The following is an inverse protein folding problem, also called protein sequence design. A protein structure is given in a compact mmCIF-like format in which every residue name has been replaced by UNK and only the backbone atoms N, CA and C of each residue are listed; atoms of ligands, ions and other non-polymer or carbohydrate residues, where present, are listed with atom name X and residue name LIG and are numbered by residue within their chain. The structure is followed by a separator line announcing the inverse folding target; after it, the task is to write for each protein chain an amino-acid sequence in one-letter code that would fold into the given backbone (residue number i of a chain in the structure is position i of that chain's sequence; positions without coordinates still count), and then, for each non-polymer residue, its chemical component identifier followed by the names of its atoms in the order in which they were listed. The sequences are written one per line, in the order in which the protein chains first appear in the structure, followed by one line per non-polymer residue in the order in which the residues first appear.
data_IF_853800354515
#
_entry.id   IF_853800354515
#
_cell.length_a   1.000
_cell.length_b   1.000
_cell.length_c   1.000
_cell.angle_alpha   90.00
_cell.angle_beta   90.00
_cell.angle_gamma   90.00
#
_symmetry.space_group_name_H-M   'P 1'
#
loop_
_entity.id
_entity.type
_entity.pdbx_description
1 polymer ?
#
# COMPACT_ATOMS: atom_id res chain seq x y z
N UNK A 1 21.94 8.76 1.49
CA UNK A 1 22.32 10.17 1.90
C UNK A 1 23.04 11.03 1.37
N UNK A 2 24.21 10.66 0.75
CA UNK A 2 25.14 11.28 -0.11
C UNK A 2 24.12 12.07 -1.40
N UNK A 3 23.27 10.84 -2.17
CA UNK A 3 22.98 11.29 -3.37
C UNK A 3 21.71 12.47 -3.35
N UNK A 4 20.89 12.43 -2.11
CA UNK A 4 19.73 13.25 -1.60
C UNK A 4 20.83 14.22 -0.91
N UNK A 5 21.78 14.61 -1.07
CA UNK A 5 22.68 15.64 -0.11
C UNK A 5 21.56 15.80 1.65
N UNK A 6 22.09 14.57 2.23
CA UNK A 6 21.21 14.63 3.56
C UNK A 6 21.81 15.26 4.48
N UNK A 7 21.67 15.64 5.52
CA UNK A 7 22.63 15.93 6.80
C UNK A 7 22.94 14.88 7.47
N UNK A 8 22.14 13.50 7.32
CA UNK A 8 22.12 11.95 8.25
C UNK A 8 20.66 12.14 7.91
N UNK A 9 20.38 10.80 8.99
CA UNK A 9 19.37 9.93 8.77
C UNK A 9 19.17 9.87 10.55
N UNK A 10 17.82 9.32 10.44
CA UNK A 10 17.33 8.77 12.16
C UNK A 10 16.90 7.74 11.64
N UNK A 11 17.35 6.68 12.90
CA UNK A 11 16.06 5.13 12.94
C UNK A 11 17.21 4.36 12.01
N UNK A 12 16.66 4.05 10.64
CA UNK A 12 17.61 2.78 10.37
C UNK A 12 17.21 0.95 11.03
N UNK A 13 15.62 1.27 11.71
CA UNK A 13 15.47 -0.19 12.38
C UNK A 13 14.37 -0.64 11.77
N UNK A 14 13.96 -1.83 12.98
CA UNK A 14 12.74 -2.29 12.53
C UNK A 14 11.63 -1.96 13.93
N UNK A 15 10.61 -1.32 13.05
CA UNK A 15 9.69 -0.60 13.90
C UNK A 15 7.86 -0.49 13.61
N UNK A 16 7.16 -0.20 14.68
CA UNK A 16 6.37 0.50 14.32
C UNK A 16 5.94 1.70 13.74
N UNK A 17 5.28 2.00 12.73
CA UNK A 17 5.01 3.48 12.40
C UNK A 17 4.63 4.61 13.50
N UNK A 18 4.16 4.10 14.81
CA UNK A 18 3.56 5.29 15.28
C UNK A 18 4.83 5.20 16.63
N UNK A 19 5.00 4.41 17.23
CA UNK A 19 6.09 3.97 17.67
C UNK A 19 7.39 5.12 17.56
N UNK A 20 7.71 4.54 16.35
CA UNK A 20 8.98 5.41 15.96
C UNK A 20 8.47 7.21 15.55
N UNK A 21 7.84 7.52 15.70
CA UNK A 21 7.38 8.91 15.16
C UNK A 21 7.65 9.45 16.81
N UNK A 22 7.21 8.67 17.92
CA UNK A 22 7.15 8.85 19.21
C UNK A 22 8.57 9.02 19.62
N UNK A 23 9.29 8.01 19.26
CA UNK A 23 11.07 8.41 19.83
C UNK A 23 11.73 9.03 18.95
N UNK A 24 11.44 9.54 17.87
CA UNK A 24 12.07 10.07 16.63
C UNK A 24 12.01 11.49 15.98
N UNK A 25 10.22 11.61 16.09
CA UNK A 25 9.76 13.09 15.51
C UNK A 25 10.55 14.24 15.71
N UNK A 26 10.69 14.72 17.19
CA UNK A 26 11.16 15.95 17.79
C UNK A 26 12.31 15.97 17.02
N UNK A 27 13.27 15.21 17.21
CA UNK A 27 15.00 15.07 16.61
C UNK A 27 14.86 15.37 15.19
N UNK A 28 14.01 14.79 14.74
CA UNK A 28 13.45 15.01 12.95
C UNK A 28 13.22 16.29 12.68
N UNK A 29 12.39 16.89 13.10
CA UNK A 29 12.00 18.19 13.23
C UNK A 29 12.88 19.38 13.77
N UNK A 30 13.70 19.11 14.17
CA UNK A 30 14.95 19.92 14.89
C UNK A 30 16.25 19.70 13.85
N UNK A 31 16.65 18.21 13.34
CA UNK A 31 17.77 18.46 12.87
C UNK A 31 17.68 18.47 11.10
N UNK A 32 16.30 18.08 10.60
CA UNK A 32 15.90 18.08 9.55
C UNK A 32 16.35 16.43 8.97
N UNK A 33 16.67 15.27 9.72
CA UNK A 33 17.25 14.17 9.48
C UNK A 33 15.65 13.33 9.16
N UNK A 34 15.64 12.52 7.83
CA UNK A 34 14.67 11.66 7.67
C UNK A 34 14.72 10.61 8.46
N UNK A 35 13.59 10.34 8.76
CA UNK A 35 13.37 8.63 9.94
C UNK A 35 13.29 7.57 8.91
N UNK A 36 14.12 6.77 9.12
CA UNK A 36 14.13 5.35 7.73
C UNK A 36 13.68 4.01 9.11
N UNK A 37 12.98 3.38 8.30
CA UNK A 37 12.75 2.55 9.33
C UNK A 37 11.97 1.66 8.06
N UNK A 38 12.33 0.03 8.97
CA UNK A 38 11.24 -1.08 8.21
C UNK A 38 9.97 -1.56 9.12
N UNK A 39 9.12 -2.68 9.07
CA UNK A 39 8.36 -3.08 9.36
C UNK A 39 8.12 -4.57 9.01
N UNK A 40 7.03 -5.29 8.89
CA UNK A 40 6.92 -6.63 9.08
C UNK A 40 7.03 -7.23 7.57
N UNK A 41 6.81 -6.34 6.55
CA UNK A 41 6.61 -6.56 5.19
C UNK A 41 8.11 -5.67 4.38
N UNK A 42 8.35 -6.31 3.35
CA UNK A 42 9.79 -6.19 2.77
C UNK A 42 9.01 -4.72 1.76
N UNK A 43 9.12 -3.35 3.24
CA UNK A 43 9.24 -2.35 2.54
C UNK A 43 10.52 -1.22 3.21
N UNK A 44 10.38 -0.48 2.79
CA UNK A 44 11.47 0.79 3.27
C UNK A 44 11.03 2.11 3.48
N UNK A 45 10.58 2.43 4.62
CA UNK A 45 9.73 3.28 4.61
C UNK A 45 10.40 4.74 5.14
N UNK A 46 10.10 6.13 4.49
CA UNK A 46 10.76 7.30 5.38
C UNK A 46 9.60 8.38 5.56
N UNK A 47 9.44 8.67 6.91
CA UNK A 47 8.79 9.44 7.69
C UNK A 47 9.42 10.73 7.51
N UNK A 48 9.09 11.42 7.39
CA UNK A 48 8.72 13.39 8.08
C UNK A 48 7.91 13.60 8.04
N UNK A 49 8.02 14.91 8.97
CA UNK A 49 7.02 15.88 9.44
C UNK A 49 6.34 16.89 7.81
N UNK A 50 5.37 17.10 7.76
CA UNK A 50 4.73 17.70 6.67
C UNK A 50 5.36 19.28 6.40
N UNK A 51 5.26 19.75 7.34
CA UNK A 51 5.50 21.06 7.51
C UNK A 51 6.79 21.82 7.90
N UNK A 52 7.80 21.22 8.38
CA UNK A 52 9.10 21.33 8.92
C UNK A 52 9.89 20.96 7.82
N UNK A 53 9.69 19.61 6.82
CA UNK A 53 10.75 18.87 5.86
C UNK A 53 10.34 19.28 4.28
N UNK A 54 9.00 19.25 4.14
CA UNK A 54 8.07 19.61 2.92
C UNK A 54 8.26 18.16 2.46
N UNK A 55 6.36 18.02 1.78
CA UNK A 55 6.48 16.79 1.76
C UNK A 55 6.66 16.51 0.11
N UNK A 56 6.86 17.89 -0.72
CA UNK A 56 7.55 17.49 -2.09
C UNK A 56 9.11 16.82 -1.97
N UNK A 57 9.53 17.27 -0.88
CA UNK A 57 10.94 16.82 -0.51
C UNK A 57 10.99 15.75 0.03
N UNK A 58 10.07 15.21 0.74
CA UNK A 58 9.95 13.91 1.35
C UNK A 58 9.46 12.82 -0.32
N UNK A 59 8.95 13.30 -0.98
CA UNK A 59 8.85 12.45 -2.00
C UNK A 59 10.13 12.25 -3.14
N UNK A 60 10.38 13.67 -3.47
CA UNK A 60 12.36 13.38 -3.62
C UNK A 60 12.45 12.38 -3.42
N UNK A 61 12.98 12.43 -2.27
CA UNK A 61 14.02 11.42 -1.42
C UNK A 61 13.21 10.35 -1.66
N UNK A 62 12.08 9.82 -1.73
CA UNK A 62 11.34 8.56 -1.66
C UNK A 62 11.43 7.74 -3.27
N UNK A 63 11.79 8.80 -4.25
CA UNK A 63 12.59 8.20 -5.73
C UNK A 63 13.64 8.08 -5.65
N UNK A 64 14.79 8.94 -4.98
CA UNK A 64 15.80 8.71 -5.02
C UNK A 64 16.17 7.41 -4.52
N UNK A 65 15.70 7.10 -3.24
CA UNK A 65 15.73 5.66 -2.52
C UNK A 65 15.18 4.46 -3.37
N UNK A 66 13.78 4.74 -3.96
CA UNK A 66 13.52 3.99 -4.78
C UNK A 66 14.65 3.66 -6.18
N UNK A 67 15.44 4.58 -6.65
CA UNK A 67 16.11 4.05 -7.64
C UNK A 67 17.47 4.00 -7.08
N UNK A 68 17.88 4.00 -5.90
CA UNK A 68 19.29 3.10 -5.56
C UNK A 68 18.78 1.96 -5.45
N UNK A 69 18.22 1.97 -4.69
CA UNK A 69 17.54 0.28 -4.03
C UNK A 69 17.57 -0.33 -5.07
N UNK A 70 17.12 0.22 -6.39
CA UNK A 70 16.93 -1.12 -7.92
C UNK A 70 18.24 -1.21 -7.91
N UNK A 71 18.81 0.04 -8.30
CA UNK A 71 20.48 0.30 -8.97
C UNK A 71 21.53 -1.09 -7.96
N UNK A 72 21.10 -0.87 -6.78
CA UNK A 72 22.11 -1.76 -5.78
C UNK A 72 21.72 -3.39 -6.14
N UNK A 73 20.35 -3.68 -6.53
CA UNK A 73 19.92 -4.93 -6.72
C UNK A 73 19.30 -5.38 -5.55
N UNK A 74 18.90 -4.45 -4.75
CA UNK A 74 17.88 -4.80 -3.30
C UNK A 74 16.61 -5.23 -3.92
N UNK A 75 16.05 -6.47 -3.14
CA UNK A 75 15.14 -6.91 -3.65
C UNK A 75 13.79 -6.24 -2.63
N UNK A 76 13.34 -4.67 -2.64
CA UNK A 76 12.20 -4.32 -2.18
C UNK A 76 11.49 -4.02 -2.63
N UNK A 77 10.04 -4.88 -2.12
CA UNK A 77 8.84 -4.23 -2.91
C UNK A 77 8.49 -2.71 -3.11
N UNK A 78 8.23 -1.99 -1.69
CA UNK A 78 7.77 -0.54 -1.67
C UNK A 78 9.09 0.07 -0.98
N UNK A 79 9.20 1.47 -1.75
CA UNK A 79 9.62 2.58 -0.76
C UNK A 79 8.13 3.57 0.11
N UNK A 80 8.04 3.98 0.79
CA UNK A 80 6.57 4.37 1.39
C UNK A 80 7.19 5.56 1.87
N UNK A 81 6.50 6.79 1.12
CA UNK A 81 6.51 8.11 1.95
C UNK A 81 5.75 8.24 3.55
N UNK A 82 6.22 8.71 4.47
CA UNK A 82 4.86 8.00 5.62
C UNK A 82 5.25 9.82 6.16
N UNK A 83 4.30 10.43 5.66
CA UNK A 83 4.18 12.15 6.02
C UNK A 83 3.56 11.58 7.41
N UNK A 84 3.99 13.31 8.05
CA UNK A 84 3.18 13.03 9.69
C UNK A 84 3.20 14.63 9.71
N UNK A 85 2.38 14.86 10.91
CA UNK A 85 2.30 16.20 11.42
C UNK A 85 2.08 15.85 13.08
N UNK A 86 2.17 17.14 13.90
CA UNK A 86 2.20 17.35 15.51
C UNK A 86 3.55 17.79 15.81
N UNK A 87 3.06 17.83 17.53
CA UNK A 87 4.40 18.90 17.82
C UNK A 87 4.93 18.35 18.76
N UNK A 88 4.97 17.07 19.25
CA UNK A 88 5.58 16.42 20.15
C UNK A 88 5.20 14.98 20.26
N UNK A 89 5.95 14.26 20.93
CA UNK A 89 5.47 13.10 21.44
C UNK A 89 4.06 12.68 21.82
N UNK A 90 3.50 11.93 21.34
CA UNK A 90 2.11 11.57 21.59
C UNK A 90 0.93 12.08 21.13
N UNK A 91 1.64 13.41 20.02
CA UNK A 91 0.70 14.20 19.03
C UNK A 91 1.24 13.97 17.91
N UNK A 92 1.70 12.90 17.28
CA UNK A 92 2.36 12.77 15.89
C UNK A 92 1.53 11.80 15.12
N UNK A 93 0.75 12.17 14.05
CA UNK A 93 -0.16 11.72 13.31
C UNK A 93 0.14 11.46 12.03
N UNK A 94 -0.22 10.21 11.78
CA UNK A 94 0.24 9.83 9.85
C UNK A 94 -0.95 10.80 9.16
N UNK A 95 -0.77 11.33 8.12
CA UNK A 95 -1.53 11.98 7.05
C UNK A 95 -2.11 11.09 6.45
N UNK A 96 -2.62 11.36 5.33
CA UNK A 96 -3.24 11.13 4.49
C UNK A 96 -2.70 10.82 3.13
N UNK A 97 -1.25 11.83 2.96
CA UNK A 97 -0.33 12.02 2.30
C UNK A 97 0.85 11.04 1.62
N UNK A 98 0.46 9.59 2.31
CA UNK A 98 1.18 8.57 2.11
C UNK A 98 1.13 8.58 0.44
N UNK A 99 2.00 8.03 0.18
CA UNK A 99 2.59 7.38 -1.07
C UNK A 99 3.99 6.35 -1.37
N UNK A 100 3.25 5.45 -2.16
CA UNK A 100 4.17 4.29 -2.34
C UNK A 100 5.12 4.01 -3.43
N UNK A 101 5.98 3.93 -3.69
CA UNK A 101 7.15 3.98 -4.64
C UNK A 101 7.09 2.24 -4.92
N UNK A 102 6.09 1.34 -5.70
CA UNK A 102 6.00 -0.06 -5.67
C UNK A 102 7.06 -0.41 -7.04
N UNK A 103 7.60 -1.22 -6.69
CA UNK A 103 8.60 -2.27 -7.77
C UNK A 103 7.56 -2.50 -8.94
N UNK A 104 7.73 -2.50 -10.16
CA UNK A 104 7.13 -2.97 -11.29
C UNK A 104 7.01 -4.88 -11.27
N UNK A 105 6.31 -5.56 -11.63
CA UNK A 105 6.47 -6.33 -11.49
C UNK A 105 8.10 -6.59 -12.83
N UNK A 106 8.40 -7.84 -12.35
CA UNK A 106 10.09 -8.20 -13.21
C UNK A 106 9.55 -9.03 -14.89
N UNK A 107 8.47 -9.38 -14.87
CA UNK A 107 8.33 -9.61 -16.03
C UNK A 107 6.79 -9.50 -16.70
N UNK A 108 5.82 -9.33 -17.55
CA UNK A 108 4.73 -9.46 -17.84
C UNK A 108 3.89 -10.27 -17.05
N UNK A 109 3.03 -9.48 -16.10
CA UNK A 109 2.04 -10.63 -15.45
C UNK A 109 0.90 -11.24 -16.50
N UNK A 110 0.03 -11.91 -15.93
CA UNK A 110 -1.11 -12.42 -16.16
C UNK A 110 -2.39 -11.23 -16.83
N UNK A 111 -1.95 -10.30 -16.01
CA UNK A 111 -3.30 -8.98 -15.71
C UNK A 111 -2.54 -8.23 -17.05
N UNK A 112 -1.43 -7.83 -17.46
CA UNK A 112 -0.85 -7.13 -18.58
C UNK A 112 -1.09 -8.00 -19.44
N UNK A 113 -0.65 -9.51 -20.07
CA UNK A 113 -0.87 -10.02 -21.26
C UNK A 113 -2.43 -9.90 -21.48
N UNK A 114 -3.44 -10.03 -20.60
CA UNK A 114 -4.82 -9.91 -21.10
C UNK A 114 -5.26 -8.52 -21.80
N UNK A 115 -4.92 -7.49 -21.00
CA UNK A 115 -4.83 -6.12 -21.59
C UNK A 115 -4.27 -5.83 -22.96
N UNK A 116 -2.77 -6.33 -23.09
CA UNK A 116 -1.78 -6.48 -24.30
C UNK A 116 -2.27 -7.24 -25.30
N UNK A 117 -2.57 -8.51 -25.14
CA UNK A 117 -2.74 -9.31 -26.20
C UNK A 117 -4.18 -9.80 -26.11
N UNK A 118 -4.73 -9.83 -25.37
CA UNK A 118 -6.89 -9.75 -25.93
C UNK A 118 -7.53 -8.74 -25.42
N UNK A 119 -6.69 -7.42 -25.39
CA UNK A 119 -7.71 -5.89 -25.12
C UNK A 119 -8.44 -6.31 -24.12
N UNK A 120 -8.29 -6.97 -23.26
CA UNK A 120 -9.43 -7.24 -22.00
C UNK A 120 -9.61 -5.93 -20.87
N UNK A 121 -9.64 -6.19 -20.16
CA UNK A 121 -9.94 -5.54 -18.98
C UNK A 121 -9.55 -5.87 -17.11
N UNK A 122 -9.19 -5.22 -16.82
CA UNK A 122 -8.66 -5.69 -15.65
C UNK A 122 -9.38 -4.73 -14.54
N UNK A 123 -10.07 -4.51 -13.61
CA UNK A 123 -10.65 -4.31 -12.60
C UNK A 123 -9.90 -4.39 -10.81
N UNK A 124 -9.58 -3.25 -11.14
CA UNK A 124 -8.38 -3.36 -9.42
C UNK A 124 -9.36 -2.82 -8.15
N UNK A 125 -10.19 -3.85 -7.37
CA UNK A 125 -10.49 -3.59 -6.17
C UNK A 125 -9.67 -3.35 -4.92
N UNK A 126 -9.71 -2.25 -4.21
CA UNK A 126 -8.55 -2.37 -2.67
C UNK A 126 -7.26 -1.81 -2.94
N UNK A 127 -5.92 -2.80 -2.93
CA UNK A 127 -4.78 -2.30 -2.74
C UNK A 127 -4.04 -2.97 -4.33
N UNK A 128 -4.91 -3.51 -5.17
CA UNK A 128 -4.78 -4.44 -6.29
C UNK A 128 -3.60 -3.84 -7.25
N UNK A 129 -4.44 -2.72 -7.38
CA UNK A 129 -3.53 -1.51 -8.43
C UNK A 129 -1.95 -0.73 -7.47
N UNK A 130 -1.79 -0.78 -6.43
CA UNK A 130 -0.78 -0.22 -5.65
C UNK A 130 0.09 -1.78 -5.63
N UNK A 131 -0.10 -2.56 -5.52
CA UNK A 131 0.77 -3.90 -5.54
C UNK A 131 1.77 -4.37 -7.13
N UNK A 132 0.55 -3.39 -7.94
CA UNK A 132 1.17 -3.83 -9.08
C UNK A 132 1.60 -2.98 -9.79
N UNK A 133 2.11 -1.50 -9.22
CA UNK A 133 2.52 -0.52 -9.74
C UNK A 133 1.80 -0.06 -10.60
N UNK A 134 0.32 -0.62 -10.64
CA UNK A 134 -0.52 0.08 -12.06
C UNK A 134 -0.96 -0.83 -13.16
N UNK A 135 0.59 -1.27 -13.22
CA UNK A 135 0.87 -2.61 -14.22
C UNK A 135 -0.20 -3.92 -14.81
N UNK A 136 -0.59 -3.49 -15.52
CA UNK A 136 -1.85 -4.20 -16.18
C UNK A 136 -3.02 -4.26 -15.62
N UNK A 137 -3.49 -2.90 -15.10
CA UNK A 137 -4.39 -2.20 -14.33
C UNK A 137 -5.72 -1.06 -15.60
N UNK A 138 -6.92 -1.94 -15.58
CA UNK A 138 -7.57 -0.61 -16.77
C UNK A 138 -8.12 0.16 -16.06
N UNK A 139 -9.11 -0.27 -14.48
CA UNK A 139 -9.90 0.42 -13.77
C UNK A 139 -9.56 0.02 -12.75
N UNK A 140 -9.30 1.13 -11.41
CA UNK A 140 -9.23 1.54 -10.35
C UNK A 140 -10.66 2.10 -9.40
N UNK A 141 -11.09 1.02 -8.53
CA UNK A 141 -12.28 1.09 -7.48
C UNK A 141 -11.53 1.39 -5.93
N UNK A 142 -11.61 2.45 -5.56
CA UNK A 142 -11.66 2.29 -3.94
C UNK A 142 -12.16 1.82 -3.25
N UNK A 143 -12.35 0.95 -2.05
CA UNK A 143 -13.07 0.61 -0.91
C UNK A 143 -12.03 0.25 0.26
N UNK A 144 -12.65 0.10 1.45
CA UNK A 144 -12.23 -0.06 2.47
C UNK A 144 -13.12 -0.34 3.23
N UNK A 145 -12.84 -1.75 4.16
CA UNK A 145 -13.59 -2.46 4.97
C UNK A 145 -14.52 -4.24 4.06
N UNK A 146 -14.69 -4.88 4.46
CA UNK A 146 -14.86 -6.07 3.71
C UNK A 146 -16.49 -5.82 3.35
N UNK A 147 -17.14 -5.05 4.06
CA UNK A 147 -18.77 -4.93 3.13
C UNK A 147 -18.42 -4.02 1.78
N UNK A 148 -17.30 -2.62 2.25
CA UNK A 148 -17.53 -1.74 0.98
C UNK A 148 -16.57 -2.79 0.26
N UNK A 149 -15.36 -3.41 0.18
CA UNK A 149 -14.88 -4.24 -0.73
C UNK A 149 -16.29 -5.22 -1.34
N UNK A 150 -16.72 -6.09 -0.60
CA UNK A 150 -17.81 -6.84 -1.43
C UNK A 150 -18.76 -6.10 -2.14
N UNK A 151 -19.04 -5.10 -1.66
CA UNK A 151 -20.26 -3.88 -2.60
C UNK A 151 -19.95 -4.10 -4.08
N UNK A 152 -18.49 -3.37 -4.12
CA UNK A 152 -17.53 -3.11 -4.85
C UNK A 152 -17.51 -4.22 -6.18
N UNK A 153 -17.15 -5.21 -5.28
CA UNK A 153 -16.81 -6.72 -6.11
C UNK A 153 -17.76 -6.93 -6.95
N UNK A 154 -19.73 -7.00 -5.93
CA UNK A 154 -21.15 -7.09 -6.87
C UNK A 154 -20.57 -6.26 -7.79
N UNK A 155 -20.65 -4.74 -7.64
CA UNK A 155 -20.74 -4.16 -8.72
C UNK A 155 -20.19 -4.19 -10.06
N UNK A 156 -18.84 -4.35 -9.94
CA UNK A 156 -17.85 -4.91 -10.91
C UNK A 156 -18.18 -5.99 -11.69
N UNK A 157 -18.48 -7.04 -11.01
CA UNK A 157 -18.67 -8.29 -11.61
C UNK A 157 -20.49 -8.29 -12.55
N UNK A 158 -21.19 -7.20 -11.88
CA UNK A 158 -22.32 -6.81 -12.62
C UNK A 158 -21.93 -6.48 -14.08
N UNK A 159 -20.52 -5.42 -14.08
CA UNK A 159 -20.73 -4.62 -15.22
C UNK A 159 -19.97 -5.16 -16.10
N UNK A 160 -18.72 -6.62 -15.87
CA UNK A 160 -18.04 -7.25 -16.11
C UNK A 160 -18.45 -7.99 -17.65
N UNK A 161 -17.99 -7.37 -18.78
CA UNK A 161 -18.05 -8.12 -20.13
C UNK A 161 -16.82 -9.46 -20.12
N UNK A 162 -16.90 -9.70 -21.83
CA UNK A 162 -15.82 -10.64 -21.90
C UNK A 162 -14.50 -10.09 -21.38
N UNK A 163 -13.56 -10.95 -21.25
CA UNK A 163 -12.59 -10.92 -20.75
C UNK A 163 -12.11 -9.68 -20.23
N UNK A 164 -12.86 -9.75 -19.28
CA UNK A 164 -12.74 -9.05 -17.51
C UNK A 164 -12.28 -9.82 -16.65
N UNK A 165 -11.16 -9.21 -15.78
CA UNK A 165 -10.73 -9.53 -14.28
C UNK A 165 -11.56 -8.47 -13.20
N UNK A 166 -12.20 -9.58 -12.19
CA UNK A 166 -12.04 -8.59 -10.95
C UNK A 166 -11.71 -8.77 -10.34
N UNK A 167 -10.82 -8.32 -9.67
CA UNK A 167 -9.43 -8.63 -8.78
C UNK A 167 -9.65 -8.04 -7.60
N UNK A 168 -10.25 -8.55 -6.41
CA UNK A 168 -10.62 -7.88 -5.22
C UNK A 168 -8.94 -8.27 -4.17
N UNK A 169 -8.92 -7.25 -3.44
CA UNK A 169 -8.21 -7.32 -2.18
C UNK A 169 -8.55 -7.29 -0.82
N UNK A 170 -9.06 -8.21 0.08
CA UNK A 170 -9.98 -8.15 1.05
C UNK A 170 -8.41 -7.70 1.84
N UNK A 171 -8.25 -6.64 2.01
CA UNK A 171 -6.66 -6.46 2.92
C UNK A 171 -7.33 -6.69 4.29
N UNK A 172 -8.61 -6.55 5.20
CA UNK A 172 -8.81 -6.19 6.13
C UNK A 172 -8.35 -8.03 7.04
N UNK A 173 -8.34 -8.73 6.14
CA UNK A 173 -7.73 -10.01 7.08
C UNK A 173 -6.01 -9.77 6.90
N UNK A 174 -5.38 -9.42 6.34
CA UNK A 174 -4.11 -9.04 6.78
C UNK A 174 -3.91 -7.80 7.64
N UNK A 175 -4.44 -6.70 7.08
CA UNK A 175 -4.12 -5.65 8.07
C UNK A 175 -4.60 -4.94 9.32
N UNK A 176 -5.82 -5.58 9.42
CA UNK A 176 -6.61 -5.38 10.63
C UNK A 176 -7.07 -6.72 11.70
N UNK A 177 -6.29 -7.65 11.16
CA UNK A 177 -6.68 -9.02 12.00
C UNK A 177 -5.39 -9.53 12.18
N UNK A 178 -4.77 -10.32 11.43
CA UNK A 178 -3.94 -11.06 11.08
C UNK A 178 -2.00 -10.50 11.32
N UNK A 179 -1.68 -9.39 11.21
CA UNK A 179 -0.98 -8.20 11.44
C UNK A 179 -1.01 -7.73 13.12
N UNK A 180 -2.26 -8.09 13.64
CA UNK A 180 -2.03 -7.84 14.98
C UNK A 180 -2.78 -9.30 15.98
N UNK A 181 -2.55 -10.18 14.84
CA UNK A 181 -3.00 -11.32 15.62
C UNK A 181 -4.03 -11.49 16.26
N UNK A 182 -5.38 -10.72 15.91
CA UNK A 182 -6.61 -10.78 16.45
C UNK A 182 -7.34 -11.95 16.02
N UNK A 183 -7.29 -13.16 17.00
CA UNK A 183 -8.19 -14.22 16.58
C UNK A 183 -9.61 -14.00 16.29
N UNK A 184 -9.91 -13.30 17.09
CA UNK A 184 -11.46 -13.03 17.16
C UNK A 184 -12.38 -12.35 16.25
N UNK A 185 -11.57 -11.47 15.89
CA UNK A 185 -11.68 -10.13 15.03
C UNK A 185 -11.15 -11.59 13.38
N UNK A 186 -10.23 -11.64 13.45
CA UNK A 186 -10.02 -12.98 12.28
C UNK A 186 -11.38 -14.03 11.97
N UNK A 187 -11.77 -14.49 13.47
CA UNK A 187 -12.83 -15.40 12.84
C UNK A 187 -14.09 -14.77 11.94
N UNK A 188 -14.87 -13.43 13.13
CA UNK A 188 -16.02 -12.96 12.95
C UNK A 188 -15.64 -12.38 11.39
N UNK A 189 -14.48 -12.23 10.86
CA UNK A 189 -14.16 -11.53 9.36
C UNK A 189 -14.54 -12.74 8.29
N UNK A 190 -14.13 -13.89 9.08
CA UNK A 190 -14.41 -15.00 7.92
C UNK A 190 -16.20 -15.93 7.91
N UNK A 191 -16.63 -15.24 9.27
CA UNK A 191 -17.87 -15.67 8.74
C UNK A 191 -19.01 -14.57 8.23
N UNK A 192 -18.16 -13.56 8.15
CA UNK A 192 -19.22 -11.80 7.41
C UNK A 192 -18.88 -12.25 6.19
N UNK A 193 -17.19 -12.95 5.43
CA UNK A 193 -17.29 -13.12 4.07
C UNK A 193 -18.41 -14.12 3.82
N UNK A 194 -18.14 -15.38 4.48
CA UNK A 194 -19.15 -16.56 4.25
C UNK A 194 -20.49 -16.14 3.89
N UNK A 195 -20.93 -15.23 4.77
CA UNK A 195 -22.54 -14.95 4.89
C UNK A 195 -22.50 -14.39 3.52
N UNK A 196 -21.51 -13.29 2.78
CA UNK A 196 -22.09 -12.97 1.58
C UNK A 196 -21.29 -13.59 -0.11
N UNK A 197 -20.43 -14.25 0.57
CA UNK A 197 -20.37 -15.46 -0.72
C UNK A 197 -21.38 -15.83 -1.32
N UNK A 198 -22.79 -16.37 -1.05
CA UNK A 198 -23.53 -16.41 -1.61
C UNK A 198 -24.36 -15.33 -2.83
N UNK A 199 -24.02 -14.64 -2.10
CA UNK A 199 -24.16 -12.67 -3.43
C UNK A 199 -23.64 -12.91 -4.10
N UNK A 200 -22.18 -12.86 -4.15
CA UNK A 200 -21.16 -13.54 -5.24
C UNK A 200 -21.42 -14.57 -6.55
N UNK A 201 -22.03 -15.55 -5.53
CA UNK A 201 -21.86 -16.89 -6.56
C UNK A 201 -23.29 -16.74 -7.40
N UNK A 202 -24.43 -15.82 -7.20
CA UNK A 202 -25.16 -15.98 -7.76
C UNK A 202 -24.83 -15.10 -8.88
N UNK A 203 -23.53 -14.58 -9.00
CA UNK A 203 -23.21 -13.55 -10.15
C UNK A 203 -22.29 -14.42 -11.24
N UNK A 204 -21.52 -15.32 -10.81
CA UNK A 204 -20.63 -16.46 -11.31
C UNK A 204 -21.56 -16.97 -12.20
N UNK A 205 -21.24 -16.79 -14.09
CA UNK A 205 -21.80 -17.56 -15.39
C UNK A 205 -21.53 -19.00 -15.63
N UNK A 206 -21.90 -19.92 -16.48
CA UNK A 206 -21.35 -20.91 -16.78
C UNK A 206 -19.66 -21.17 -17.67
N UNK A 207 -19.23 -19.60 -18.13
CA UNK A 207 -17.65 -19.41 -18.43
C UNK A 207 -16.95 -18.44 -17.72
N UNK A 208 -17.54 -18.59 -16.44
CA UNK A 208 -16.12 -17.58 -15.77
C UNK A 208 -14.98 -18.45 -15.20
#
# INVERSE_FOLDING_TARGET
VKRANLPGYLGNCHSSGTVILDQLGEEHMKTGKPIFYTSADSVFQIACHEETYGLEKLYELCEIAREELTKGGYNIGRVIARPFTGEKAGSFERTGNRHDYAVEPPSATMLQKLVEEKQGEVVSIGKIADIYAHVGITKKVKATGIDALFDASLEEMKLAGDNTIVFTNFVDFDSSYGHRRDVAGYAAALELFDRRLPEMLKLVKEDD
#
